data_IF_951836366658
#
_entry.id   IF_951836366658
#
_cell.length_a   1.000
_cell.length_b   1.000
_cell.length_c   1.000
_cell.angle_alpha   90.00
_cell.angle_beta   90.00
_cell.angle_gamma   90.00
#
_symmetry.space_group_name_H-M   'P 1'
#
loop_
_entity.id
_entity.type
_entity.pdbx_description
1 polymer ?
#
# COMPACT_ATOMS: atom_id res chain seq x y z
N UNK A 1 14.35 -14.95 -23.57
CA UNK A 1 13.29 -15.71 -23.80
C UNK A 1 12.08 -15.12 -24.14
N UNK A 2 11.03 -16.16 -24.50
CA UNK A 2 9.75 -15.72 -24.91
C UNK A 2 8.46 -16.29 -24.47
N UNK A 3 7.62 -14.88 -24.08
CA UNK A 3 6.03 -15.11 -23.48
C UNK A 3 5.45 -16.25 -24.62
N UNK A 4 4.63 -17.21 -24.11
CA UNK A 4 3.69 -18.33 -24.47
C UNK A 4 3.77 -19.94 -23.97
N UNK A 5 2.14 -19.90 -23.98
CA UNK A 5 1.63 -21.31 -23.58
C UNK A 5 3.04 -22.73 -24.28
N UNK A 6 3.59 -22.22 -25.39
CA UNK A 6 4.21 -22.64 -26.32
C UNK A 6 5.58 -22.45 -26.19
N UNK A 7 5.67 -21.52 -25.18
CA UNK A 7 7.04 -21.00 -25.60
C UNK A 7 7.95 -21.05 -23.99
N UNK A 8 8.48 -20.03 -23.67
CA UNK A 8 10.24 -20.13 -22.32
C UNK A 8 9.15 -19.96 -21.49
N UNK A 9 8.08 -18.97 -21.20
CA UNK A 9 7.26 -18.98 -19.96
C UNK A 9 5.98 -18.35 -20.29
N UNK A 10 5.12 -18.57 -19.13
CA UNK A 10 3.56 -17.63 -19.29
C UNK A 10 3.86 -16.90 -17.60
N UNK A 11 2.76 -15.64 -18.17
CA UNK A 11 2.15 -15.15 -16.84
C UNK A 11 0.59 -14.86 -16.55
N UNK A 12 0.38 -14.97 -15.38
CA UNK A 12 -0.73 -14.89 -15.11
C UNK A 12 -0.77 -13.41 -13.99
N UNK A 13 -0.73 -12.49 -15.10
CA UNK A 13 -1.54 -10.97 -14.33
C UNK A 13 -2.10 -10.66 -13.67
N UNK A 14 -3.26 -11.75 -13.05
CA UNK A 14 -4.28 -11.61 -11.65
C UNK A 14 -3.78 -12.15 -10.80
N UNK A 15 -2.78 -12.74 -11.00
CA UNK A 15 -1.65 -13.51 -9.97
C UNK A 15 -0.35 -12.89 -9.31
N UNK A 16 -0.10 -12.20 -10.89
CA UNK A 16 1.45 -11.43 -10.66
C UNK A 16 2.38 -12.94 -10.65
N UNK A 17 1.92 -14.12 -11.35
CA UNK A 17 2.69 -15.27 -11.29
C UNK A 17 3.35 -15.40 -12.52
N UNK A 18 4.75 -15.94 -12.63
CA UNK A 18 5.75 -16.30 -13.92
C UNK A 18 5.78 -17.97 -13.96
N UNK A 19 5.08 -18.78 -14.60
CA UNK A 19 5.61 -20.04 -15.16
C UNK A 19 6.08 -20.12 -16.22
N UNK A 20 7.54 -21.04 -15.61
CA UNK A 20 8.21 -20.91 -16.73
C UNK A 20 7.81 -22.75 -17.58
N UNK A 21 8.04 -22.77 -18.92
CA UNK A 21 7.81 -23.86 -19.29
C UNK A 21 8.87 -25.07 -19.68
N UNK A 22 8.28 -26.25 -20.27
CA UNK A 22 9.52 -27.51 -19.97
C UNK A 22 10.49 -26.86 -21.47
N UNK A 23 9.98 -25.94 -21.93
CA UNK A 23 11.48 -25.28 -23.06
C UNK A 23 12.85 -24.36 -22.11
N UNK A 24 12.30 -24.00 -21.04
CA UNK A 24 13.25 -23.69 -20.06
C UNK A 24 13.19 -23.74 -19.02
N UNK A 25 14.70 -24.90 -19.26
CA UNK A 25 15.34 -25.25 -18.32
C UNK A 25 15.88 -24.00 -17.35
N UNK A 26 15.51 -24.24 -16.18
CA UNK A 26 16.40 -23.47 -14.57
C UNK A 26 16.82 -24.62 -14.07
N UNK A 27 17.97 -23.80 -14.40
CA UNK A 27 18.90 -24.87 -12.91
C UNK A 27 19.52 -23.37 -11.91
N UNK A 28 20.19 -24.31 -10.78
CA UNK A 28 20.55 -23.73 -9.70
C UNK A 28 21.41 -22.10 -10.28
N UNK A 29 22.12 -22.11 -10.96
CA UNK A 29 22.71 -21.24 -11.56
C UNK A 29 22.05 -19.70 -12.37
N UNK A 30 20.93 -20.14 -12.50
CA UNK A 30 20.22 -19.43 -13.62
C UNK A 30 20.00 -18.15 -12.86
N UNK A 31 20.67 -16.69 -13.30
CA UNK A 31 19.69 -15.73 -12.99
C UNK A 31 18.86 -15.11 -13.34
N UNK A 32 17.84 -14.74 -13.00
CA UNK A 32 16.11 -14.34 -13.49
C UNK A 32 16.32 -12.83 -12.86
N UNK A 33 16.15 -11.94 -13.82
CA UNK A 33 16.03 -10.22 -13.52
C UNK A 33 14.22 -10.54 -14.41
N UNK A 34 13.33 -9.89 -13.57
CA UNK A 34 11.91 -9.78 -14.30
C UNK A 34 11.81 -8.45 -13.69
N UNK A 35 11.51 -7.11 -14.53
CA UNK A 35 10.97 -5.94 -14.27
C UNK A 35 9.80 -6.08 -14.48
N UNK A 36 8.67 -5.07 -13.90
CA UNK A 36 7.44 -5.15 -14.17
C UNK A 36 6.83 -3.60 -13.61
N UNK A 37 5.91 -3.23 -13.68
CA UNK A 37 5.42 -1.78 -13.73
C UNK A 37 4.25 -2.33 -12.54
N UNK A 38 3.69 -2.14 -11.54
CA UNK A 38 2.44 -2.08 -11.02
C UNK A 38 1.73 -0.82 -10.64
N UNK A 39 0.46 -0.60 -10.63
CA UNK A 39 -0.41 0.33 -10.36
C UNK A 39 -0.87 0.25 -8.55
N UNK A 40 -0.30 0.39 -7.61
CA UNK A 40 -1.10 0.37 -6.27
C UNK A 40 -2.74 1.12 -6.71
N UNK A 41 -3.56 0.41 -7.50
CA UNK A 41 -4.82 1.51 -7.28
C UNK A 41 -5.92 0.89 -6.74
N UNK A 42 -5.68 1.16 -5.63
CA UNK A 42 -6.82 -0.19 -4.72
C UNK A 42 -7.91 0.38 -5.02
N UNK A 43 -8.43 1.62 -5.46
CA UNK A 43 -9.04 2.28 -5.20
C UNK A 43 -9.46 2.86 -6.71
N UNK A 44 -11.20 2.89 -6.87
CA UNK A 44 -11.42 3.55 -7.98
C UNK A 44 -11.32 5.34 -7.54
N UNK A 45 -10.58 5.76 -8.80
CA UNK A 45 -10.69 7.61 -8.39
C UNK A 45 -11.35 8.71 -9.41
N UNK A 46 -12.13 9.32 -8.64
CA UNK A 46 -12.62 10.33 -9.49
C UNK A 46 -12.05 11.53 -9.72
N UNK A 47 -12.01 12.26 -10.67
CA UNK A 47 -11.43 13.94 -10.62
C UNK A 47 -12.32 14.57 -11.33
N UNK A 48 -12.42 15.65 -10.73
CA UNK A 48 -13.23 16.64 -11.43
C UNK A 48 -12.50 17.61 -11.33
N UNK A 49 -12.18 18.91 -11.71
CA UNK A 49 -12.08 19.60 -12.62
C UNK A 49 -12.58 21.08 -13.37
N UNK A 50 -12.70 22.15 -13.01
CA UNK A 50 -13.45 23.30 -13.74
C UNK A 50 -12.61 24.52 -13.56
N UNK A 51 -12.57 25.38 -14.45
CA UNK A 51 -12.67 26.59 -14.63
C UNK A 51 -13.81 27.81 -15.04
N UNK A 52 -13.57 28.83 -14.59
CA UNK A 52 -14.67 29.70 -14.76
C UNK A 52 -13.98 30.96 -15.11
N UNK A 53 -13.87 31.92 -16.19
CA UNK A 53 -13.14 33.03 -16.17
C UNK A 53 -14.24 34.23 -16.33
N UNK A 54 -14.33 35.20 -15.82
CA UNK A 54 -14.87 36.40 -16.61
C UNK A 54 -14.09 37.41 -16.87
N UNK A 55 -14.53 38.00 -17.66
CA UNK A 55 -13.62 39.51 -18.08
C UNK A 55 -14.52 40.64 -18.59
N UNK A 56 -13.79 41.72 -17.89
CA UNK A 56 -14.73 43.01 -17.91
C UNK A 56 -13.61 44.50 -18.28
N UNK A 57 -13.94 45.14 -18.86
CA UNK A 57 -12.71 46.70 -19.20
C UNK A 57 -11.79 46.28 -18.15
N UNK A 58 -12.36 46.09 -16.76
CA UNK A 58 -11.46 46.60 -15.82
C UNK A 58 -11.18 45.18 -14.58
N UNK A 59 -11.77 44.09 -15.05
CA UNK A 59 -11.41 43.19 -14.18
C UNK A 59 -11.41 42.11 -15.16
N UNK A 60 -10.84 41.01 -14.48
CA UNK A 60 -10.35 39.91 -14.93
C UNK A 60 -10.40 38.89 -13.77
N UNK A 61 -11.51 38.14 -13.30
CA UNK A 61 -11.48 36.90 -12.35
C UNK A 61 -11.55 35.65 -12.77
N UNK A 62 -10.95 34.76 -12.00
CA UNK A 62 -11.49 33.27 -12.61
C UNK A 62 -11.30 32.22 -11.36
N UNK A 63 -12.04 31.19 -11.19
CA UNK A 63 -12.36 30.56 -10.37
C UNK A 63 -11.95 29.09 -10.77
N UNK A 64 -11.23 28.53 -10.17
CA UNK A 64 -10.62 26.92 -10.31
C UNK A 64 -10.73 26.10 -9.32
N UNK A 65 -11.55 24.88 -9.94
CA UNK A 65 -11.53 24.36 -8.80
C UNK A 65 -11.26 22.68 -9.40
N UNK A 66 -10.79 22.47 -8.21
CA UNK A 66 -10.10 20.87 -8.61
C UNK A 66 -10.28 19.78 -7.64
N UNK A 67 -11.10 18.70 -7.49
CA UNK A 67 -11.27 17.72 -6.82
C UNK A 67 -11.32 16.40 -7.18
N UNK A 68 -10.24 15.42 -6.49
CA UNK A 68 -10.00 14.27 -6.73
C UNK A 68 -10.28 13.39 -5.31
N UNK A 69 -10.91 12.29 -5.58
CA UNK A 69 -11.60 11.53 -4.75
C UNK A 69 -11.17 10.32 -5.04
N UNK A 70 -10.64 9.31 -3.87
CA UNK A 70 -10.81 7.89 -4.23
C UNK A 70 -12.12 7.18 -3.36
N UNK A 71 -12.61 5.96 -3.98
CA UNK A 71 -14.00 5.20 -3.89
C UNK A 71 -13.36 4.92 -2.33
N UNK A 72 -14.52 4.73 -1.00
CA UNK A 72 -14.43 4.14 -0.06
C UNK A 72 -14.73 2.47 -0.54
N UNK A 73 -14.92 1.49 -1.58
CA UNK A 73 -14.87 0.81 -2.00
C UNK A 73 -13.92 0.53 -3.08
N UNK A 74 -12.60 -0.76 -2.72
CA UNK A 74 -12.00 -1.22 -2.89
C UNK A 74 -12.23 -1.23 -5.35
N UNK A 75 -11.57 -1.05 -5.70
CA UNK A 75 -11.77 -1.66 -7.52
C UNK A 75 -11.00 -3.07 -7.18
N UNK A 76 -11.65 -4.21 -7.78
CA UNK A 76 -10.67 -5.03 -8.24
C UNK A 76 -10.96 -6.59 -7.41
N UNK A 77 -9.98 -7.08 -7.18
CA UNK A 77 -10.06 -8.32 -6.07
C UNK A 77 -10.04 -8.40 -4.90
N UNK A 78 -9.15 -7.27 -4.33
CA UNK A 78 -8.96 -6.76 -2.36
C UNK A 78 -10.34 -6.55 -2.27
N UNK A 79 -11.11 -7.10 -1.40
CA UNK A 79 -12.27 -6.98 -0.47
C UNK A 79 -11.67 -6.31 0.46
N UNK A 80 -12.39 -5.10 0.76
CA UNK A 80 -11.87 -4.55 2.22
C UNK A 80 -12.73 -5.13 3.62
N UNK A 81 -12.14 -6.15 4.18
CA UNK A 81 -13.30 -6.34 5.29
C UNK A 81 -13.80 -5.26 6.47
N UNK A 82 -15.37 -5.88 6.95
CA UNK A 82 -15.52 -4.84 7.99
C UNK A 82 -14.45 -4.35 9.18
N UNK A 83 -13.50 -5.94 9.65
CA UNK A 83 -12.12 -5.48 10.59
C UNK A 83 -11.00 -4.50 9.65
N UNK A 84 -10.81 -4.57 8.56
CA UNK A 84 -9.53 -3.83 7.72
C UNK A 84 -10.66 -2.07 7.65
N UNK A 85 -11.36 -1.92 7.31
CA UNK A 85 -12.21 -0.56 7.50
C UNK A 85 -11.83 0.43 8.76
N UNK A 86 -12.41 -0.68 9.69
CA UNK A 86 -12.39 -0.22 11.51
C UNK A 86 -10.56 0.48 11.46
N UNK A 87 -9.75 -1.11 11.28
CA UNK A 87 -8.49 -0.69 11.38
C UNK A 87 -8.27 0.76 10.71
N UNK A 88 -8.93 1.03 9.53
CA UNK A 88 -8.32 2.15 8.67
C UNK A 88 -8.61 3.58 9.43
N UNK A 89 -10.24 3.06 9.80
CA UNK A 89 -10.42 4.01 10.62
C UNK A 89 -10.12 4.41 11.60
N UNK A 90 -9.56 3.48 12.58
CA UNK A 90 -8.82 3.70 13.69
C UNK A 90 -7.12 4.21 13.64
N UNK A 91 -7.05 4.03 12.31
CA UNK A 91 -4.97 4.76 12.43
C UNK A 91 -5.31 6.43 12.60
N UNK A 92 -6.06 6.77 11.80
CA UNK A 92 -6.00 8.52 11.89
C UNK A 92 -5.18 8.67 10.36
N UNK A 93 -4.59 9.02 10.45
CA UNK A 93 -3.54 9.59 9.02
C UNK A 93 -2.00 8.71 9.52
N UNK A 94 -1.59 7.97 10.48
CA UNK A 94 -0.50 7.46 10.63
C UNK A 94 -0.44 6.31 9.49
N UNK A 95 0.43 6.37 8.68
CA UNK A 95 0.75 4.64 7.96
C UNK A 95 0.89 3.68 8.38
N UNK A 96 1.78 3.60 10.11
CA UNK A 96 2.10 2.99 10.55
C UNK A 96 1.13 1.91 11.30
N UNK A 97 0.12 2.57 11.66
CA UNK A 97 -1.02 2.08 12.41
C UNK A 97 -2.01 1.49 11.14
N UNK A 98 -2.28 1.52 10.03
CA UNK A 98 -2.33 0.90 8.91
C UNK A 98 -1.67 -0.76 8.77
N UNK A 99 -0.94 -1.29 9.61
CA UNK A 99 -0.83 -2.28 9.24
C UNK A 99 -1.97 -3.29 9.86
N UNK A 100 -2.43 -4.51 8.63
CA UNK A 100 -3.03 -5.50 9.44
C UNK A 100 -2.77 -6.80 9.30
N UNK A 101 -2.91 -8.04 10.17
CA UNK A 101 -2.66 -9.00 9.80
C UNK A 101 -3.02 -9.80 9.11
N UNK A 102 -1.73 -10.32 7.93
CA UNK A 102 -1.33 -10.69 6.34
C UNK A 102 -2.18 -12.13 6.71
N UNK A 103 -2.13 -13.01 7.60
CA UNK A 103 -2.07 -14.69 7.88
C UNK A 103 -3.56 -14.89 7.46
N UNK A 104 -3.74 -15.81 7.10
CA UNK A 104 -5.12 -16.41 6.47
C UNK A 104 -4.91 -18.07 6.21
N UNK A 105 -5.83 -18.62 6.32
CA UNK A 105 -6.47 -20.20 6.46
C UNK A 105 -5.43 -20.91 4.83
N UNK A 106 -4.74 -21.60 4.44
CA UNK A 106 -4.46 -22.57 3.47
C UNK A 106 -5.15 -23.66 3.38
N UNK A 107 -6.37 -23.42 2.37
CA UNK A 107 -7.14 -24.13 1.90
C UNK A 107 -6.90 -25.58 1.29
N UNK A 108 -6.03 -25.06 0.42
CA UNK A 108 -5.07 -26.16 -0.43
C UNK A 108 -3.88 -25.90 -0.47
N UNK A 109 -3.11 -26.80 -0.36
CA UNK A 109 -2.11 -26.80 -0.17
C UNK A 109 -0.75 -27.16 -1.57
N UNK A 110 -0.14 -26.39 -2.43
CA UNK A 110 0.93 -26.60 -3.23
C UNK A 110 2.11 -26.57 -2.33
N UNK A 111 3.37 -27.64 -2.95
CA UNK A 111 4.85 -27.87 -3.00
C UNK A 111 5.49 -26.52 -3.87
N UNK A 112 4.74 -25.52 -4.22
CA UNK A 112 5.71 -24.60 -5.01
C UNK A 112 5.19 -23.00 -4.00
N UNK A 113 4.14 -23.61 -3.37
CA UNK A 113 3.79 -22.53 -2.17
C UNK A 113 4.41 -22.68 -1.16
N UNK A 114 4.65 -21.56 -0.47
CA UNK A 114 5.01 -21.18 0.92
C UNK A 114 3.95 -21.18 1.64
N UNK A 115 3.98 -22.05 3.29
CA UNK A 115 3.29 -22.57 3.97
C UNK A 115 3.82 -22.04 5.38
N UNK A 116 2.69 -21.64 6.31
CA UNK A 116 3.40 -21.61 7.38
C UNK A 116 2.40 -22.64 8.73
N UNK A 117 2.96 -23.15 9.77
CA UNK A 117 2.16 -23.44 10.78
C UNK A 117 2.55 -22.51 11.82
N UNK A 118 1.19 -21.90 12.31
CA UNK A 118 0.68 -21.27 13.92
C UNK A 118 1.39 -22.08 14.73
N UNK A 119 2.51 -21.61 15.51
CA UNK A 119 2.53 -21.92 17.05
C UNK A 119 2.36 -20.97 18.38
N UNK A 120 1.81 -21.30 19.37
CA UNK A 120 2.17 -20.75 20.62
C UNK A 120 3.30 -21.37 20.95
N UNK A 121 3.99 -19.91 21.36
CA UNK A 121 5.63 -20.48 22.43
C UNK A 121 5.43 -19.18 23.34
N UNK A 122 6.14 -19.99 24.59
CA UNK A 122 6.22 -19.25 25.63
C UNK A 122 7.88 -18.50 25.83
N UNK A 123 8.03 -17.05 25.56
CA UNK A 123 9.35 -16.71 26.04
C UNK A 123 9.38 -16.22 27.33
N UNK A 124 10.63 -15.28 27.40
CA UNK A 124 11.29 -14.42 28.97
C UNK A 124 10.38 -13.19 28.97
N UNK A 125 9.23 -12.84 27.36
CA UNK A 125 8.72 -11.69 27.37
C UNK A 125 7.28 -11.73 27.00
N UNK A 126 6.97 -13.41 26.94
CA UNK A 126 5.41 -13.62 27.04
C UNK A 126 5.24 -14.52 26.41
N UNK A 127 3.89 -14.57 25.88
CA UNK A 127 3.28 -16.14 25.42
C UNK A 127 3.37 -14.96 23.69
N UNK A 128 4.13 -16.08 23.09
CA UNK A 128 3.75 -15.35 21.73
C UNK A 128 3.49 -16.07 20.48
N UNK A 129 2.18 -16.00 19.27
CA UNK A 129 1.68 -16.67 18.25
C UNK A 129 2.49 -16.37 17.18
N UNK A 130 3.60 -17.46 16.60
CA UNK A 130 4.59 -17.23 15.70
C UNK A 130 4.51 -18.27 14.47
N UNK A 131 4.91 -17.94 13.06
CA UNK A 131 4.11 -18.91 12.06
C UNK A 131 5.79 -19.43 12.05
N UNK A 132 5.98 -20.80 11.78
CA UNK A 132 6.65 -21.33 11.61
C UNK A 132 6.48 -22.21 9.50
N UNK A 133 7.62 -21.79 9.46
CA UNK A 133 7.64 -22.53 7.45
C UNK A 133 7.83 -23.80 7.46
N UNK A 134 6.80 -24.32 6.72
CA UNK A 134 6.45 -25.60 6.76
C UNK A 134 6.65 -26.57 4.98
N UNK A 135 7.62 -26.85 4.58
CA UNK A 135 7.77 -27.60 3.35
C UNK A 135 6.82 -28.53 3.02
N UNK A 136 6.18 -28.98 4.08
CA UNK A 136 5.45 -30.13 3.76
C UNK A 136 3.39 -29.86 3.66
N UNK A 137 2.51 -30.66 3.49
CA UNK A 137 1.54 -30.44 4.00
C UNK A 137 0.86 -31.04 5.29
N UNK A 138 0.48 -30.30 6.04
CA UNK A 138 -0.22 -30.55 7.09
C UNK A 138 -1.58 -30.18 7.54
N UNK A 139 -1.96 -30.19 8.78
CA UNK A 139 -3.05 -29.78 9.33
C UNK A 139 -2.78 -28.30 9.37
N UNK A 140 -4.07 -27.83 9.25
CA UNK A 140 -4.22 -25.98 9.47
C UNK A 140 -2.81 -25.11 8.92
N UNK A 141 -2.37 -25.53 7.75
CA UNK A 141 -1.29 -24.47 7.16
C UNK A 141 -2.15 -23.33 6.91
N UNK A 142 -1.43 -22.13 6.91
CA UNK A 142 -1.05 -20.57 6.67
C UNK A 142 -0.46 -19.69 5.72
N UNK A 143 -1.24 -18.65 5.30
CA UNK A 143 -0.04 -18.80 4.17
C UNK A 143 -0.21 -16.94 4.62
N UNK A 144 0.75 -16.24 4.64
CA UNK A 144 1.62 -14.87 5.17
C UNK A 144 1.98 -14.32 4.48
N UNK A 145 1.60 -12.77 4.00
CA UNK A 145 2.66 -12.15 3.32
C UNK A 145 3.32 -11.01 4.85
N UNK A 146 4.73 -10.68 4.44
CA UNK A 146 5.48 -10.45 5.26
C UNK A 146 5.61 -9.04 5.33
N UNK A 147 5.24 -7.92 5.54
CA UNK A 147 5.97 -6.21 5.25
C UNK A 147 7.33 -5.94 6.24
N UNK A 148 8.42 -5.53 5.66
CA UNK A 148 9.29 -4.40 6.28
C UNK A 148 8.97 -3.48 7.00
N UNK A 149 8.88 -3.72 8.35
CA UNK A 149 8.49 -2.85 9.63
C UNK A 149 9.37 -1.99 10.28
N UNK A 150 11.11 -2.31 9.00
CA UNK A 150 12.33 -1.26 10.01
C UNK A 150 13.24 -2.46 10.74
N UNK A 151 14.69 -1.83 10.46
CA UNK A 151 15.14 -2.77 11.27
C UNK A 151 15.15 -2.75 13.19
N UNK A 152 14.90 -4.08 13.49
CA UNK A 152 14.60 -4.60 14.41
C UNK A 152 13.36 -4.07 15.55
N UNK A 153 12.28 -3.74 14.30
CA UNK A 153 10.98 -3.51 15.01
C UNK A 153 10.20 -4.73 14.59
N UNK A 154 10.68 -6.03 13.70
CA UNK A 154 10.01 -6.91 13.36
C UNK A 154 10.26 -8.00 13.74
N UNK A 155 9.51 -9.39 14.23
CA UNK A 155 9.86 -10.53 15.07
C UNK A 155 10.29 -11.66 13.81
N UNK A 156 10.43 -11.24 12.48
CA UNK A 156 10.70 -12.46 11.61
C UNK A 156 11.84 -11.60 10.66
N UNK A 157 12.63 -12.16 10.06
CA UNK A 157 13.85 -11.96 9.02
C UNK A 157 13.66 -12.97 8.03
N UNK A 158 13.94 -12.21 6.87
CA UNK A 158 13.99 -13.32 5.60
C UNK A 158 15.13 -14.45 6.01
N UNK A 159 15.10 -15.45 5.70
CA UNK A 159 15.17 -16.73 5.47
C UNK A 159 16.55 -16.52 4.19
N UNK A 160 17.62 -16.85 4.64
CA UNK A 160 18.98 -17.11 3.08
C UNK A 160 18.03 -17.77 2.17
N UNK A 161 18.50 -17.25 0.76
CA UNK A 161 17.86 -17.86 -0.40
C UNK A 161 18.39 -19.25 -0.69
N UNK A 162 19.00 -20.40 0.15
CA UNK A 162 18.85 -21.76 -0.41
C UNK A 162 17.47 -22.83 0.19
N UNK A 163 16.34 -21.76 0.50
CA UNK A 163 15.51 -22.98 1.29
C UNK A 163 14.04 -22.95 0.39
N UNK A 164 13.90 -21.95 -1.00
CA UNK A 164 12.79 -22.38 -1.83
C UNK A 164 12.75 -21.25 -2.77
N UNK A 165 12.41 -21.31 -3.57
CA UNK A 165 12.22 -20.49 -4.99
C UNK A 165 11.55 -19.22 -4.98
N UNK A 166 10.90 -18.91 -3.38
CA UNK A 166 9.78 -17.97 -2.91
C UNK A 166 10.79 -17.42 -1.62
N UNK A 167 10.13 -16.15 -1.21
CA UNK A 167 10.71 -15.50 -0.27
C UNK A 167 10.41 -16.45 1.14
N UNK A 168 11.33 -16.78 1.84
CA UNK A 168 10.45 -17.73 3.30
C UNK A 168 11.08 -16.53 4.59
N UNK A 169 10.18 -16.16 5.53
CA UNK A 169 10.64 -15.67 6.36
C UNK A 169 10.74 -16.95 8.11
N UNK A 170 11.52 -16.01 9.03
CA UNK A 170 12.27 -17.17 9.57
C UNK A 170 11.93 -16.51 11.12
N UNK A 171 11.01 -16.70 12.28
CA UNK A 171 11.23 -16.34 13.43
C UNK A 171 12.25 -16.08 14.04
N UNK A 172 12.70 -14.63 14.58
CA UNK A 172 13.51 -14.91 14.90
C UNK A 172 13.73 -13.74 16.50
N UNK A 173 12.60 -13.81 17.17
CA UNK A 173 11.95 -13.01 18.60
C UNK A 173 12.32 -11.70 19.04
N UNK A 174 12.54 -11.69 20.33
CA UNK A 174 12.90 -10.75 21.14
C UNK A 174 13.76 -10.83 21.25
N UNK A 175 14.73 -10.07 22.33
CA UNK A 175 15.92 -9.86 22.68
C UNK A 175 15.54 -10.34 24.82
N UNK A 176 15.95 -11.18 24.81
CA UNK A 176 15.58 -12.03 26.41
C UNK A 176 15.39 -11.07 27.94
N UNK A 177 16.43 -9.90 27.77
CA UNK A 177 16.54 -8.76 28.43
C UNK A 177 15.96 -8.06 27.96
N UNK A 178 15.84 -7.18 26.77
CA UNK A 178 14.85 -5.90 26.96
C UNK A 178 13.61 -6.12 26.03
N UNK A 179 13.09 -7.32 25.68
CA UNK A 179 12.04 -7.39 25.13
C UNK A 179 11.87 -6.74 23.52
N UNK A 180 12.78 -6.51 23.32
CA UNK A 180 12.67 -5.51 22.12
C UNK A 180 13.01 -6.65 20.80
N UNK A 181 12.25 -6.70 19.85
CA UNK A 181 12.40 -7.15 18.35
C UNK A 181 13.76 -7.39 17.90
N UNK A 182 13.94 -8.23 17.31
CA UNK A 182 15.20 -8.93 16.73
C UNK A 182 15.05 -9.34 14.89
N UNK A 183 14.16 -8.85 14.72
CA UNK A 183 14.18 -9.12 13.02
C UNK A 183 13.34 -7.43 11.95
N UNK A 184 13.38 -7.48 11.43
CA UNK A 184 12.95 -6.71 10.48
C UNK A 184 11.68 -6.68 9.87
N UNK A 185 10.96 -7.85 10.10
CA UNK A 185 10.03 -8.42 9.07
C UNK A 185 8.47 -8.34 9.84
N UNK A 186 7.42 -8.05 9.90
CA UNK A 186 5.87 -8.91 10.02
C UNK A 186 5.21 -9.66 9.92
N UNK A 187 4.49 -10.66 9.89
CA UNK A 187 3.46 -10.77 9.00
C UNK A 187 1.97 -10.26 8.67
N UNK A 188 2.51 -9.16 8.38
CA UNK A 188 1.25 -7.79 8.29
C UNK A 188 1.31 -7.20 6.76
N UNK A 189 0.14 -7.14 6.67
CA UNK A 189 0.09 -5.97 5.35
C UNK A 189 0.09 -4.68 5.59
N UNK A 190 0.52 -3.26 4.88
CA UNK A 190 -0.01 -2.22 4.93
C UNK A 190 -1.22 -2.24 4.01
N UNK A 191 -2.05 -1.68 4.75
CA UNK A 191 -3.57 -1.12 3.95
C UNK A 191 -3.05 0.25 3.20
N UNK A 192 -3.53 0.70 2.47
CA UNK A 192 -3.58 2.20 1.90
C UNK A 192 -4.88 2.51 1.95
N UNK A 193 -4.85 3.85 2.33
CA UNK A 193 -6.47 4.33 2.60
C UNK A 193 -6.88 4.98 0.91
N UNK A 194 -8.07 5.05 1.23
CA UNK A 194 -8.55 6.11 0.01
C UNK A 194 -8.21 7.26 0.65
N UNK A 195 -7.68 8.38 -0.64
CA UNK A 195 -7.68 9.44 -0.21
C UNK A 195 -8.75 10.82 -1.02
N UNK A 196 -8.75 12.00 -0.45
CA UNK A 196 -9.60 13.28 -1.11
C UNK A 196 -8.46 14.39 -1.09
N UNK A 197 -8.88 14.92 -1.94
CA UNK A 197 -7.73 16.35 -2.26
C UNK A 197 -8.66 17.16 -2.94
N UNK A 198 -9.03 18.18 -2.29
CA UNK A 198 -9.93 19.98 -2.96
C UNK A 198 -8.87 20.74 -3.45
N UNK A 199 -8.92 21.54 -4.20
CA UNK A 199 -8.12 23.12 -4.69
C UNK A 199 -9.26 24.01 -4.75
N UNK A 200 -9.71 24.93 -4.20
CA UNK A 200 -10.40 26.27 -5.05
C UNK A 200 -9.29 27.04 -4.77
N UNK A 201 -9.06 27.98 -6.28
CA UNK A 201 -8.39 28.92 -7.00
C UNK A 201 -9.01 29.88 -7.17
N UNK A 202 -9.27 31.32 -6.54
CA UNK A 202 -9.88 32.32 -6.86
C UNK A 202 -9.04 33.52 -7.47
N UNK A 203 -8.91 34.04 -8.10
CA UNK A 203 -7.68 35.25 -8.70
C UNK A 203 -8.44 36.51 -9.37
N UNK A 204 -8.53 37.66 -8.62
CA UNK A 204 -8.91 39.10 -9.62
C UNK A 204 -7.97 40.00 -10.00
N UNK A 205 -7.85 39.97 -11.22
CA UNK A 205 -6.68 40.91 -11.74
C UNK A 205 -7.70 42.33 -11.85
N UNK A 206 -7.56 43.54 -11.34
CA UNK A 206 -8.28 44.40 -11.40
C UNK A 206 -7.45 45.84 -12.14
N UNK A 207 -7.84 46.39 -13.14
CA UNK A 207 -6.99 47.56 -13.53
C UNK A 207 -8.05 48.79 -13.42
N UNK A 208 -8.00 49.44 -12.99
CA UNK A 208 -9.04 50.73 -12.58
C UNK A 208 -8.51 51.62 -13.78
N UNK A 209 -7.17 51.86 -14.02
CA UNK A 209 -6.64 52.98 -15.04
C UNK A 209 -5.60 52.38 -15.92
N UNK A 210 -4.68 53.06 -16.88
CA UNK A 210 -3.90 52.46 -17.37
C UNK A 210 -2.44 52.09 -16.59
N UNK A 211 -2.26 52.80 -15.30
CA UNK A 211 -1.15 53.23 -14.63
C UNK A 211 -0.86 52.07 -13.89
N UNK A 212 -2.42 51.64 -13.30
CA UNK A 212 -2.48 51.35 -11.57
C UNK A 212 -3.03 49.43 -12.50
N UNK A 213 -2.55 48.36 -11.89
CA UNK A 213 -2.62 46.85 -12.01
C UNK A 213 -2.72 46.25 -10.41
N UNK A 214 -3.71 45.94 -10.13
CA UNK A 214 -3.58 44.86 -8.83
C UNK A 214 -4.08 43.56 -8.87
N UNK A 215 -3.46 42.85 -8.63
CA UNK A 215 -3.76 41.16 -8.51
C UNK A 215 -3.88 40.58 -7.53
N UNK A 216 -4.25 40.05 -7.07
CA UNK A 216 -4.84 39.07 -5.65
C UNK A 216 -5.40 37.49 -6.19
N UNK A 217 -5.00 36.84 -5.28
CA UNK A 217 -4.82 35.31 -5.36
C UNK A 217 -5.30 34.86 -3.89
N UNK A 218 -6.07 33.77 -4.02
CA UNK A 218 -6.47 33.01 -3.30
C UNK A 218 -6.82 31.61 -3.04
N UNK A 219 -6.11 30.86 -2.81
CA UNK A 219 -5.90 29.12 -2.55
C UNK A 219 -6.64 28.79 -1.49
N UNK A 220 -7.12 27.81 -1.53
CA UNK A 220 -7.83 26.83 -0.63
C UNK A 220 -7.41 25.83 -1.09
N UNK A 221 -6.95 24.54 -0.21
CA UNK A 221 -6.59 23.24 -0.10
C UNK A 221 -6.90 22.57 1.08
N UNK A 222 -7.93 21.28 0.54
CA UNK A 222 -8.01 20.64 1.74
C UNK A 222 -7.70 18.86 1.29
N UNK A 223 -6.60 18.54 1.99
CA UNK A 223 -6.06 17.23 1.92
C UNK A 223 -6.49 15.85 3.37
N UNK A 224 -7.35 15.16 2.87
CA UNK A 224 -7.81 14.28 3.44
C UNK A 224 -6.95 12.51 2.74
N UNK A 225 -6.23 11.84 3.95
CA UNK A 225 -5.08 11.28 3.38
C UNK A 225 -5.61 9.65 3.73
N UNK A 226 -7.04 9.93 4.37
CA UNK A 226 -7.53 8.91 5.01
C UNK A 226 -8.96 9.26 4.93
N UNK A 227 -10.01 8.97 4.14
CA UNK A 227 -11.02 8.69 4.26
C UNK A 227 -12.33 7.68 5.00
N UNK A 228 -11.14 6.65 5.41
CA UNK A 228 -12.15 5.53 6.81
C UNK A 228 -11.78 7.07 8.04
N UNK A 229 -10.97 7.67 8.45
CA UNK A 229 -11.08 8.55 9.78
C UNK A 229 -11.55 9.37 9.77
N UNK A 230 -11.80 9.69 10.87
CA UNK A 230 -12.46 11.20 11.50
C UNK A 230 -11.21 11.65 12.08
N UNK A 231 -10.11 11.40 12.62
CA UNK A 231 -9.31 11.74 13.24
C UNK A 231 -8.02 12.73 12.24
N UNK A 232 -8.79 13.30 11.77
CA UNK A 232 -7.73 14.28 10.83
C UNK A 232 -6.62 15.63 11.81
N UNK A 233 -5.59 14.70 11.28
CA UNK A 233 -4.67 15.60 11.38
C UNK A 233 -4.38 17.00 10.55
N UNK A 234 -4.72 18.31 11.06
CA UNK A 234 -4.85 19.90 10.08
C UNK A 234 -4.29 19.88 8.67
N UNK A 235 -4.61 19.10 8.03
CA UNK A 235 -4.53 18.63 6.40
C UNK A 235 -4.85 20.13 5.72
N UNK A 236 -5.76 21.13 6.35
CA UNK A 236 -6.18 21.97 5.57
C UNK A 236 -5.05 23.17 5.39
N UNK A 237 -5.31 23.42 4.27
CA UNK A 237 -3.85 24.74 4.17
C UNK A 237 -4.48 25.66 3.44
N UNK A 238 -4.66 27.12 3.60
CA UNK A 238 -4.68 28.13 2.58
C UNK A 238 -3.45 29.01 2.47
N UNK A 239 -3.34 29.99 1.60
CA UNK A 239 -2.94 30.83 1.31
C UNK A 239 -3.44 31.73 0.18
N UNK A 240 -2.96 33.42 0.62
CA UNK A 240 -3.30 34.21 -0.09
C UNK A 240 -2.25 34.93 -0.58
N UNK A 241 -2.22 35.84 -2.03
CA UNK A 241 -1.07 36.33 -2.55
C UNK A 241 -1.87 37.75 -2.97
N UNK A 242 -1.41 38.61 -2.88
CA UNK A 242 -2.01 39.86 -3.28
C UNK A 242 -0.84 41.01 -3.75
#
# INVERSE_FOLDING_TARGET
VRRGIEEDYIIDYNLGEITFTNRQLIRRETRIIIEFEYVEQSYARSIVASKSQFSSQKHQISLQLFSQQDSRTPSGFSNLTEADQLALAQAGDDPQKTLISSIRPLDNFSPAQVAYVEKTIETPCGTEAILIFSPQEQDELKTAAFAFVGPGMGLYRQAPADVANELVYEYVGRDSLTCQPLGDFSPDIQLTPPQSQQLLILRDEWQPNVGTNWQTEVAWSNLNVNRFSNQDAADNQGMGRF
#
